data_IF_596749299595
#
_entry.id   IF_596749299595
#
_cell.length_a   1.000
_cell.length_b   1.000
_cell.length_c   1.000
_cell.angle_alpha   90.00
_cell.angle_beta   90.00
_cell.angle_gamma   90.00
#
_symmetry.space_group_name_H-M   'P 1'
#
loop_
_entity.id
_entity.type
_entity.pdbx_description
1 polymer ?
#
# COMPACT_ATOMS: atom_id res chain seq x y z
N UNK A 1 17.50 -34.59 95.60
CA UNK A 1 18.62 -35.47 95.83
C UNK A 1 19.81 -35.37 95.00
N UNK A 2 21.28 -35.31 95.54
CA UNK A 2 22.34 -35.29 95.09
C UNK A 2 23.10 -33.94 94.22
N UNK A 3 23.83 -33.36 95.13
CA UNK A 3 25.04 -32.59 94.67
C UNK A 3 26.29 -33.48 94.15
N UNK A 4 26.68 -32.47 93.62
CA UNK A 4 28.51 -33.07 93.60
C UNK A 4 28.99 -34.12 92.39
N UNK A 5 29.65 -33.94 91.24
CA UNK A 5 30.84 -33.05 91.45
C UNK A 5 31.66 -33.71 90.02
N UNK A 6 32.87 -32.77 89.52
CA UNK A 6 33.95 -33.77 89.44
C UNK A 6 33.91 -33.84 87.55
N UNK A 7 34.93 -33.20 86.72
CA UNK A 7 36.01 -32.74 86.84
C UNK A 7 36.46 -32.08 85.31
N UNK A 8 37.14 -31.13 85.18
CA UNK A 8 37.84 -29.93 84.68
C UNK A 8 38.86 -31.21 83.66
N UNK A 9 38.60 -30.31 82.11
CA UNK A 9 40.31 -30.60 81.43
C UNK A 9 40.18 -29.33 80.14
N UNK A 10 40.70 -27.91 81.00
CA UNK A 10 42.03 -27.48 79.64
C UNK A 10 41.62 -26.96 78.21
N UNK A 11 41.41 -26.27 78.39
CA UNK A 11 42.13 -25.00 77.01
C UNK A 11 42.81 -25.61 75.99
N UNK A 12 42.59 -25.56 74.57
CA UNK A 12 43.34 -25.91 74.09
C UNK A 12 42.76 -24.71 72.64
N UNK A 13 43.22 -23.59 72.61
CA UNK A 13 43.40 -22.63 71.24
C UNK A 13 43.33 -23.44 70.08
N UNK A 14 42.58 -23.38 69.29
CA UNK A 14 42.63 -23.23 67.73
C UNK A 14 41.96 -22.22 67.13
N UNK A 15 42.24 -21.33 66.39
CA UNK A 15 41.91 -20.17 66.20
C UNK A 15 41.62 -20.83 64.33
N UNK A 16 40.39 -21.48 63.73
CA UNK A 16 40.03 -21.31 62.25
C UNK A 16 38.88 -20.18 61.96
N UNK A 17 39.64 -18.93 61.50
CA UNK A 17 38.37 -18.35 60.83
C UNK A 17 37.24 -19.13 60.37
N UNK A 18 36.09 -19.05 60.69
CA UNK A 18 35.04 -19.41 59.95
C UNK A 18 34.01 -18.43 59.61
N UNK A 19 34.34 -17.74 58.17
CA UNK A 19 33.76 -16.69 56.80
C UNK A 19 31.97 -16.47 57.72
N UNK A 20 32.02 -15.14 58.25
CA UNK A 20 30.33 -15.18 58.91
C UNK A 20 29.82 -15.00 57.06
N UNK A 21 29.30 -15.89 57.02
CA UNK A 21 27.77 -15.45 55.91
C UNK A 21 27.25 -13.88 55.96
N UNK A 22 26.86 -13.18 55.12
CA UNK A 22 26.15 -11.90 55.18
C UNK A 22 24.74 -12.35 54.42
N UNK A 23 23.89 -12.09 55.20
CA UNK A 23 22.32 -12.49 54.63
C UNK A 23 22.03 -11.82 52.92
N UNK A 24 21.58 -12.72 52.41
CA UNK A 24 21.05 -11.91 51.10
C UNK A 24 20.20 -10.56 51.18
N UNK A 25 21.28 -9.41 51.19
CA UNK A 25 20.06 -8.24 50.47
C UNK A 25 19.24 -8.61 49.30
N UNK A 26 18.07 -8.56 49.81
CA UNK A 26 17.11 -7.98 48.56
C UNK A 26 17.31 -6.63 48.17
N UNK A 27 17.97 -6.70 46.98
CA UNK A 27 17.75 -5.26 46.01
C UNK A 27 18.49 -5.49 45.24
N UNK A 28 18.24 -6.19 44.12
CA UNK A 28 18.69 -6.53 42.61
C UNK A 28 17.69 -6.28 41.78
N UNK A 29 16.83 -5.46 41.96
CA UNK A 29 15.68 -5.45 40.70
C UNK A 29 16.96 -5.49 38.92
N UNK A 30 16.45 -5.85 38.60
CA UNK A 30 17.42 -5.52 37.12
C UNK A 30 16.62 -4.25 36.99
N UNK A 31 17.47 -3.36 36.68
CA UNK A 31 16.82 -2.46 35.88
C UNK A 31 17.05 -2.58 34.40
N UNK A 32 15.54 -3.29 33.62
CA UNK A 32 15.39 -3.49 32.82
C UNK A 32 15.39 -1.98 31.78
N UNK A 33 16.00 -1.59 31.27
CA UNK A 33 15.88 -0.59 30.19
C UNK A 33 15.21 -0.90 29.48
N UNK A 34 13.80 -0.59 29.73
CA UNK A 34 12.83 -1.14 28.91
C UNK A 34 12.86 -0.46 27.21
N UNK A 35 12.62 -1.26 26.47
CA UNK A 35 13.35 -1.27 24.84
C UNK A 35 12.13 -0.34 24.37
N UNK A 36 12.85 0.81 23.93
CA UNK A 36 12.08 2.09 23.39
C UNK A 36 12.24 2.28 21.97
N UNK A 37 10.75 1.40 21.59
CA UNK A 37 10.10 1.01 20.02
C UNK A 37 9.68 2.19 19.56
N UNK A 38 10.20 2.70 18.45
CA UNK A 38 9.77 3.31 17.44
C UNK A 38 8.61 3.54 16.17
N UNK A 39 7.82 4.38 15.58
CA UNK A 39 7.20 4.28 14.74
C UNK A 39 7.23 3.08 13.80
N UNK A 40 8.72 2.93 13.07
CA UNK A 40 8.90 1.88 11.69
C UNK A 40 9.11 0.74 12.67
N UNK A 41 8.62 0.12 14.19
CA UNK A 41 8.55 -0.78 14.66
C UNK A 41 6.76 -0.89 14.77
N UNK A 42 6.48 -0.42 15.47
CA UNK A 42 4.76 -0.07 15.07
C UNK A 42 4.13 -0.38 14.11
N UNK A 43 4.62 -0.08 12.47
CA UNK A 43 3.74 0.69 11.12
C UNK A 43 5.38 -0.08 10.20
N UNK A 44 5.74 -1.33 9.89
CA UNK A 44 6.85 -1.52 9.42
C UNK A 44 6.08 -1.38 7.70
N UNK A 45 6.81 -0.78 7.09
CA UNK A 45 7.04 -0.91 5.50
C UNK A 45 7.41 -2.29 4.86
N UNK A 46 6.29 -3.15 4.87
CA UNK A 46 7.04 -4.39 4.23
C UNK A 46 6.11 -4.91 2.87
N UNK A 47 7.36 -5.15 1.48
CA UNK A 47 6.84 -5.37 0.41
C UNK A 47 5.78 -6.53 -0.20
N UNK A 48 5.49 -6.93 -0.94
CA UNK A 48 4.51 -7.78 -1.60
C UNK A 48 3.84 -8.46 -0.44
N UNK A 49 3.03 -7.17 0.71
CA UNK A 49 2.07 -8.24 1.83
C UNK A 49 0.66 -7.85 1.82
N UNK A 50 -0.37 -8.45 1.67
CA UNK A 50 -1.32 -8.43 1.65
C UNK A 50 -1.88 -8.35 3.21
N UNK A 51 -3.16 -7.68 4.05
CA UNK A 51 -3.39 -7.44 5.07
C UNK A 51 -4.90 -7.67 4.49
N UNK A 52 -5.59 -9.21 4.83
CA UNK A 52 -7.27 -9.13 5.13
C UNK A 52 -7.88 -8.98 6.07
N UNK A 53 -8.95 -8.31 6.23
CA UNK A 53 -9.75 -7.95 7.68
C UNK A 53 -10.84 -7.74 7.19
N UNK A 54 -11.36 -8.68 7.88
CA UNK A 54 -13.07 -8.91 8.55
C UNK A 54 -13.62 -7.46 8.94
N UNK A 55 -14.76 -6.95 8.39
CA UNK A 55 -15.96 -6.40 8.84
C UNK A 55 -17.07 -6.81 9.33
N UNK A 56 -17.38 -5.58 10.51
CA UNK A 56 -18.68 -6.16 11.46
C UNK A 56 -19.38 -4.52 11.71
N UNK A 57 -21.08 -4.27 11.42
CA UNK A 57 -21.05 -3.55 11.54
C UNK A 57 -21.82 -2.76 10.49
N UNK A 58 -20.78 -2.72 9.51
CA UNK A 58 -20.75 -2.17 7.72
C UNK A 58 -20.27 -2.99 7.03
N UNK A 59 -20.86 -2.93 5.77
CA UNK A 59 -20.56 -3.49 4.24
C UNK A 59 -19.60 -2.93 4.03
N UNK A 60 -19.21 -2.26 4.21
CA UNK A 60 -17.60 -1.38 3.97
C UNK A 60 -16.25 -1.50 4.59
N UNK A 61 -16.83 -2.33 5.91
CA UNK A 61 -15.61 -1.76 6.99
C UNK A 61 -14.32 -2.96 6.47
N UNK A 62 -15.13 -4.77 5.38
CA UNK A 62 -14.02 -5.77 5.30
C UNK A 62 -12.92 -4.82 4.08
N UNK A 63 -11.82 -5.07 4.35
CA UNK A 63 -11.03 -4.28 3.46
C UNK A 63 -9.95 -5.62 3.47
N UNK A 64 -8.82 -5.53 2.04
CA UNK A 64 -7.82 -6.08 1.87
C UNK A 64 -6.61 -4.62 1.12
N UNK A 65 -5.56 -4.60 2.26
CA UNK A 65 -4.42 -4.10 2.13
C UNK A 65 -3.54 -4.18 1.39
N UNK A 66 -2.88 -4.19 0.14
CA UNK A 66 -2.00 -4.33 -0.68
C UNK A 66 -0.89 -3.31 -0.72
N UNK A 67 0.42 -3.66 -1.21
CA UNK A 67 1.68 -2.74 -0.88
C UNK A 67 2.01 -2.24 -2.63
N UNK A 68 1.74 -0.84 -3.15
CA UNK A 68 1.62 -0.56 -4.19
C UNK A 68 3.46 -0.30 -4.46
N UNK A 69 3.67 0.59 -3.69
CA UNK A 69 5.19 1.09 -3.34
C UNK A 69 5.57 1.40 -2.38
N UNK A 70 7.02 1.34 -2.32
CA UNK A 70 7.97 1.01 -0.73
C UNK A 70 9.06 2.56 -1.48
N UNK A 71 9.22 3.54 -1.12
CA UNK A 71 9.97 4.60 -1.56
C UNK A 71 10.63 5.08 0.23
N UNK A 72 11.72 4.75 0.79
CA UNK A 72 12.49 5.00 1.80
C UNK A 72 11.75 5.07 3.28
N UNK A 73 11.20 6.19 3.50
CA UNK A 73 9.95 6.95 4.46
C UNK A 73 8.06 7.20 4.14
N UNK A 74 8.45 6.49 3.10
CA UNK A 74 7.08 6.64 2.39
C UNK A 74 6.60 5.06 1.77
N UNK A 75 5.08 4.96 1.75
CA UNK A 75 4.40 4.21 1.47
C UNK A 75 3.40 4.14 0.73
N UNK A 76 2.81 3.67 -0.33
CA UNK A 76 1.73 3.46 -1.40
C UNK A 76 0.68 2.20 -0.94
N UNK A 77 -0.12 2.53 -0.57
CA UNK A 77 -1.37 1.44 -0.40
C UNK A 77 -2.14 1.19 -0.89
N UNK A 78 -2.67 0.18 -1.59
CA UNK A 78 -3.86 -0.49 -2.38
C UNK A 78 -4.70 -0.63 -0.99
N UNK A 79 -5.82 0.16 -1.25
CA UNK A 79 -7.02 -0.83 -0.09
C UNK A 79 -8.45 -0.93 -0.75
N UNK A 80 -8.98 -2.10 -1.01
CA UNK A 80 -9.75 -2.54 -1.69
C UNK A 80 -10.90 -2.51 -0.54
N UNK A 81 -11.82 -2.19 -0.57
CA UNK A 81 -12.90 -2.24 0.29
C UNK A 81 -14.49 -2.58 -0.75
N UNK A 82 -15.95 -3.56 -0.17
CA UNK A 82 -16.92 -3.64 -1.33
C UNK A 82 -17.49 -2.24 -2.00
N UNK A 83 -16.81 -1.10 -1.39
CA UNK A 83 -17.15 0.10 -2.18
C UNK A 83 -16.66 0.77 -3.22
N UNK A 84 -14.88 0.56 -2.89
CA UNK A 84 -14.35 1.26 -3.75
C UNK A 84 -12.59 1.27 -3.44
N UNK A 85 -12.02 1.04 -4.46
CA UNK A 85 -10.36 0.81 -4.59
C UNK A 85 -9.60 2.24 -3.66
N UNK A 86 -9.19 2.38 -2.71
CA UNK A 86 -8.59 3.45 -2.32
C UNK A 86 -6.67 3.63 -2.33
N UNK A 87 -6.29 4.68 -3.07
CA UNK A 87 -4.26 4.15 -3.19
C UNK A 87 -4.70 5.14 -1.41
N UNK A 88 -3.49 5.37 -0.51
CA UNK A 88 -3.18 5.47 0.44
C UNK A 88 -1.68 6.10 0.51
N UNK A 89 -1.33 6.82 0.61
CA UNK A 89 0.03 7.56 1.04
C UNK A 89 0.48 8.00 2.23
N UNK A 90 1.46 6.70 3.17
CA UNK A 90 1.67 7.38 4.44
C UNK A 90 3.48 7.67 4.87
N UNK A 91 3.41 8.28 5.08
CA UNK A 91 4.78 8.82 5.76
C UNK A 91 5.00 8.42 7.34
N UNK A 92 6.71 8.34 7.33
CA UNK A 92 7.10 8.10 8.55
C UNK A 92 7.88 9.39 8.68
N UNK A 93 7.59 10.54 9.44
CA UNK A 93 8.82 11.26 9.37
C UNK A 93 8.56 12.30 10.77
N UNK A 94 9.69 12.23 11.62
CA UNK A 94 9.97 13.66 12.67
C UNK A 94 8.98 12.87 13.97
N UNK A 95 8.86 11.62 14.21
CA UNK A 95 8.03 10.82 14.89
C UNK A 95 6.89 10.98 14.65
N UNK A 96 6.32 11.11 13.52
CA UNK A 96 5.29 10.62 13.28
C UNK A 96 4.47 10.05 12.19
N UNK A 97 3.40 9.05 12.16
CA UNK A 97 3.07 8.31 10.96
C UNK A 97 1.71 9.39 9.94
N UNK A 98 1.81 9.60 9.37
CA UNK A 98 1.04 10.64 8.32
C UNK A 98 0.60 9.98 7.09
N UNK A 99 -0.85 10.14 7.04
CA UNK A 99 -1.81 10.15 5.90
C UNK A 99 -1.36 11.27 5.06
N UNK A 100 -0.33 11.14 3.86
CA UNK A 100 0.09 12.11 2.74
C UNK A 100 -1.07 12.04 1.87
N UNK A 101 -1.83 11.43 1.29
CA UNK A 101 -2.79 11.34 0.66
C UNK A 101 -3.50 9.91 0.36
N UNK A 102 -5.16 10.33 0.38
CA UNK A 102 -5.82 8.84 0.49
C UNK A 102 -6.94 9.40 -0.96
N UNK A 103 -7.16 8.51 -1.82
CA UNK A 103 -7.45 8.94 -3.18
C UNK A 103 -8.81 7.85 -3.08
N UNK A 104 -9.62 7.84 -3.71
CA UNK A 104 -10.97 6.60 -3.89
C UNK A 104 -10.87 7.03 -5.63
N UNK A 105 -11.91 5.57 -6.12
CA UNK A 105 -11.91 5.34 -7.48
C UNK A 105 -10.73 5.08 -7.61
N UNK A 106 -9.42 4.55 -7.26
CA UNK A 106 -8.55 4.60 -7.97
C UNK A 106 -7.89 2.76 -7.98
N UNK A 107 -8.61 2.72 -9.59
CA UNK A 107 -8.55 0.99 -10.56
C UNK A 107 -7.69 0.67 -11.06
N UNK A 108 -6.57 1.72 -11.51
CA UNK A 108 -5.00 2.00 -12.07
C UNK A 108 -4.48 1.95 -11.38
N UNK A 109 -3.35 1.62 -11.93
CA UNK A 109 -1.49 1.65 -10.75
C UNK A 109 -0.92 3.04 -11.45
N UNK A 110 -1.08 3.77 -10.40
CA UNK A 110 -0.60 5.26 -10.71
C UNK A 110 0.93 5.22 -9.85
N UNK A 111 2.00 5.92 -10.10
CA UNK A 111 2.76 6.69 -9.07
C UNK A 111 2.07 7.41 -8.02
N UNK A 112 1.94 7.70 -6.39
CA UNK A 112 1.17 9.01 -6.03
C UNK A 112 2.41 8.93 -4.84
N UNK A 113 3.36 8.16 -4.56
CA UNK A 113 4.44 8.17 -3.27
C UNK A 113 4.54 9.73 -3.00
N UNK A 114 4.94 10.46 -4.10
CA UNK A 114 6.06 11.50 -3.94
C UNK A 114 4.64 12.98 -4.08
N UNK A 115 3.26 12.51 -3.83
CA UNK A 115 2.46 13.74 -2.98
C UNK A 115 2.74 13.98 -1.99
N UNK A 116 2.38 16.07 -1.97
CA UNK A 116 2.97 16.94 -1.26
C UNK A 116 1.47 17.49 -0.43
N UNK A 117 1.69 17.29 0.93
CA UNK A 117 0.56 17.53 1.75
C UNK A 117 1.01 18.69 2.97
N UNK A 118 0.81 19.69 2.83
CA UNK A 118 1.12 20.45 3.78
C UNK A 118 0.46 20.68 5.25
N UNK A 119 -0.85 19.78 5.08
CA UNK A 119 -1.39 19.73 6.53
C UNK A 119 -2.09 18.11 6.88
N UNK A 120 -1.29 16.99 6.19
CA UNK A 120 -1.30 16.05 6.51
C UNK A 120 -1.65 15.62 8.06
N UNK A 121 -3.06 14.39 8.01
CA UNK A 121 -3.10 13.65 9.01
C UNK A 121 -2.21 12.99 9.76
N UNK A 122 -1.81 13.16 10.97
CA UNK A 122 -1.30 12.21 11.63
C UNK A 122 -2.03 10.73 12.67
N UNK A 123 -1.45 10.04 12.24
CA UNK A 123 -2.26 8.41 12.24
C UNK A 123 -1.85 8.08 13.80
N UNK A 124 -0.62 8.32 14.12
CA UNK A 124 0.53 8.10 15.04
C UNK A 124 1.24 8.44 15.54
N UNK A 125 1.54 9.20 16.47
CA UNK A 125 2.80 10.07 17.24
C UNK A 125 3.64 9.60 18.24
N UNK A 126 4.83 9.69 17.80
CA UNK A 126 6.11 9.58 19.75
C UNK A 126 5.62 10.68 20.21
N UNK A 127 6.41 10.95 21.74
CA UNK A 127 6.47 9.43 22.29
C UNK A 127 5.55 8.22 22.42
N UNK A 128 5.91 7.27 22.00
CA UNK A 128 4.30 6.36 22.43
C UNK A 128 4.17 5.45 23.26
N UNK A 129 3.68 6.46 24.39
CA UNK A 129 3.45 6.63 25.81
C UNK A 129 1.94 6.47 26.10
N UNK A 130 1.55 6.14 27.11
CA UNK A 130 -0.08 6.67 27.26
C UNK A 130 -0.36 8.07 27.21
N UNK A 131 -1.15 8.97 27.04
CA UNK A 131 -1.50 10.52 27.15
C UNK A 131 -0.68 10.63 25.60
N UNK A 132 0.53 10.94 25.26
CA UNK A 132 0.39 11.58 24.46
C UNK A 132 -0.77 12.13 22.90
N UNK A 133 -0.59 12.86 23.00
CA UNK A 133 -1.59 13.68 22.09
C UNK A 133 -1.89 14.89 21.34
N UNK A 134 -2.64 14.47 20.23
CA UNK A 134 -2.82 16.00 19.36
C UNK A 134 -3.98 15.88 18.72
N UNK A 135 -3.80 17.10 18.09
CA UNK A 135 -5.13 17.75 17.84
C UNK A 135 -5.65 16.83 16.49
N UNK A 136 -6.80 16.21 16.14
CA UNK A 136 -7.71 16.31 15.09
C UNK A 136 -7.93 17.42 14.03
N UNK A 137 -8.53 17.92 12.61
CA UNK A 137 -9.74 18.73 12.25
C UNK A 137 -10.82 18.92 13.38
N UNK A 138 -11.02 17.32 13.11
CA UNK A 138 -12.85 16.73 14.27
C UNK A 138 -12.93 16.86 15.34
N UNK A 139 -11.59 16.81 15.93
CA UNK A 139 -11.77 16.59 17.16
C UNK A 139 -10.19 15.65 18.66
N UNK A 140 -9.61 15.47 18.79
CA UNK A 140 -8.65 14.89 19.61
C UNK A 140 -8.30 13.53 19.85
N UNK A 141 -7.01 13.61 19.31
CA UNK A 141 -6.18 12.04 18.71
C UNK A 141 -5.35 11.99 19.98
N UNK A 142 -5.12 10.71 20.93
CA UNK A 142 -4.36 9.91 21.84
C UNK A 142 -3.94 8.53 22.10
N UNK A 143 -2.67 8.63 22.93
CA UNK A 143 -2.43 7.00 22.88
C UNK A 143 -3.35 6.85 24.43
N UNK A 144 -3.96 5.80 24.04
CA UNK A 144 -4.91 5.37 25.37
C UNK A 144 -4.70 4.50 25.92
N UNK A 145 -3.74 3.47 26.12
CA UNK A 145 -2.99 2.09 25.87
C UNK A 145 -1.74 1.98 25.53
N UNK A 146 -0.82 1.68 25.54
CA UNK A 146 0.57 0.67 25.41
C UNK A 146 0.69 -1.16 25.35
N UNK A 147 -0.28 -1.65 26.11
CA UNK A 147 -0.30 -2.82 26.12
C UNK A 147 -1.96 -3.30 26.51
N UNK A 148 -2.69 -2.66 25.33
CA UNK A 148 -3.96 -3.37 24.89
C UNK A 148 -4.08 -4.77 24.91
N UNK A 149 -4.96 -5.68 25.74
CA UNK A 149 -5.36 -7.03 25.22
C UNK A 149 -6.51 -6.98 24.52
N UNK A 150 -6.04 -7.36 23.19
CA UNK A 150 -7.31 -7.63 22.00
C UNK A 150 -7.31 -8.96 21.32
N UNK A 151 -8.28 -9.06 20.55
CA UNK A 151 -8.94 -10.33 20.04
C UNK A 151 -8.68 -9.91 18.76
N UNK A 152 -8.55 -10.69 17.42
CA UNK A 152 -9.04 -10.48 16.24
C UNK A 152 -8.73 -12.06 15.38
N UNK A 153 -9.60 -12.20 14.36
CA UNK A 153 -9.50 -13.41 13.79
C UNK A 153 -7.87 -14.03 13.52
N UNK A 154 -6.94 -13.29 13.32
CA UNK A 154 -5.76 -13.65 13.38
C UNK A 154 -4.86 -13.69 14.35
N UNK A 155 -5.73 -13.60 15.62
CA UNK A 155 -5.09 -14.04 16.87
C UNK A 155 -5.33 -12.61 18.47
N UNK A 156 -4.56 -13.06 19.49
CA UNK A 156 -4.80 -12.45 20.61
C UNK A 156 -3.40 -11.36 20.23
N UNK A 157 -3.46 -10.42 20.62
CA UNK A 157 -2.12 -9.45 20.61
C UNK A 157 -2.32 -8.44 22.31
N UNK A 158 -1.35 -8.03 22.09
CA UNK A 158 -0.98 -6.63 22.99
C UNK A 158 -0.60 -5.37 22.12
N UNK A 159 -1.80 -4.38 21.95
CA UNK A 159 -1.51 -3.02 21.20
C UNK A 159 -1.07 -1.88 21.46
N UNK A 160 -0.37 -1.12 21.05
CA UNK A 160 -0.80 0.45 21.51
C UNK A 160 -2.19 0.84 21.33
N UNK A 161 -3.10 1.18 21.90
CA UNK A 161 -4.42 1.94 21.85
C UNK A 161 -4.48 3.68 21.18
N UNK A 162 -5.18 3.61 20.12
CA UNK A 162 -5.08 5.07 19.61
C UNK A 162 -6.40 5.63 19.57
N UNK A 163 -6.88 6.36 20.39
CA UNK A 163 -8.30 6.82 21.18
C UNK A 163 -8.46 8.52 20.07
N UNK A 164 -9.54 8.19 18.94
CA UNK A 164 -10.00 9.36 18.45
C UNK A 164 -11.56 10.20 19.42
N UNK A 165 -11.44 11.13 19.61
CA UNK A 165 -12.31 11.80 19.97
C UNK A 165 -13.15 12.73 19.24
N UNK A 166 -14.33 12.41 18.39
CA UNK A 166 -14.75 13.57 18.10
C UNK A 166 -16.04 14.11 18.63
N UNK A 167 -16.77 15.10 17.93
CA UNK A 167 -18.05 15.50 18.67
C UNK A 167 -18.92 14.38 19.46
N UNK A 168 -19.31 12.98 18.80
CA UNK A 168 -20.47 12.14 18.95
C UNK A 168 -20.19 10.77 18.60
N UNK A 169 -18.71 10.77 18.43
CA UNK A 169 -18.35 9.11 17.55
C UNK A 169 -16.59 8.94 18.78
N UNK A 170 -16.39 8.10 18.73
CA UNK A 170 -15.11 7.45 19.39
C UNK A 170 -14.57 6.53 18.11
N UNK A 171 -13.46 6.20 17.75
CA UNK A 171 -12.67 5.69 17.13
C UNK A 171 -11.04 5.22 18.25
N UNK A 172 -11.39 3.89 17.85
CA UNK A 172 -9.72 3.33 18.61
C UNK A 172 -9.29 2.62 17.44
N UNK A 173 -7.96 2.68 17.35
CA UNK A 173 -7.08 2.07 16.93
C UNK A 173 -6.38 1.16 17.11
N UNK A 174 -5.78 -0.19 17.01
CA UNK A 174 -5.01 -0.81 17.70
C UNK A 174 -3.57 -1.34 16.71
N UNK A 175 -2.40 -1.00 17.44
CA UNK A 175 -0.77 -1.23 16.72
C UNK A 175 -0.54 -1.97 17.53
N UNK A 176 0.28 -3.14 16.74
CA UNK A 176 0.90 -4.06 16.89
C UNK A 176 2.35 -4.07 16.76
N UNK A 177 3.10 -4.48 17.42
CA UNK A 177 4.65 -4.13 16.69
C UNK A 177 4.87 -5.07 16.28
N UNK A 178 5.88 -4.56 15.23
CA UNK A 178 6.15 -5.63 13.60
C UNK A 178 4.71 -5.68 12.80
N UNK A 179 3.64 -5.49 12.91
CA UNK A 179 2.68 -5.78 12.48
C UNK A 179 2.19 -4.55 11.25
N UNK A 180 1.66 -3.39 12.43
CA UNK A 180 0.71 -2.07 11.59
C UNK A 180 -0.58 -2.18 12.60
N UNK A 181 -1.60 -1.48 12.12
CA UNK A 181 -3.03 -1.31 12.66
C UNK A 181 -3.51 -3.08 12.12
N UNK A 182 -3.95 -3.17 13.25
CA UNK A 182 -5.00 -4.77 13.30
C UNK A 182 -5.76 -4.63 13.52
N UNK A 183 -6.80 -3.68 14.35
CA UNK A 183 -8.07 -3.40 14.45
C UNK A 183 -8.58 -2.12 14.83
N UNK A 184 -9.60 -1.62 13.89
CA UNK A 184 -10.21 -0.61 14.49
C UNK A 184 -11.94 -0.67 14.34
N UNK A 185 -12.03 0.12 15.71
CA UNK A 185 -13.53 0.05 16.14
C UNK A 185 -13.72 1.36 16.46
N UNK A 186 -14.85 1.55 15.51
CA UNK A 186 -15.52 3.12 15.24
C UNK A 186 -16.80 2.77 15.93
N UNK A 187 -17.26 3.67 17.20
CA UNK A 187 -18.49 4.01 18.04
C UNK A 187 -19.11 5.17 18.25
N UNK A 188 -20.52 5.54 17.42
CA UNK A 188 -21.18 6.65 17.64
C UNK A 188 -22.75 6.54 17.93
N UNK A 189 -23.04 6.77 18.92
CA UNK A 189 -24.45 6.38 19.47
C UNK A 189 -24.32 4.84 20.29
N UNK A 190 -25.46 4.10 19.21
CA UNK A 190 -25.52 2.54 19.82
C UNK A 190 -24.98 1.96 18.99
N UNK A 191 -24.55 2.58 17.76
CA UNK A 191 -23.24 1.60 16.42
C UNK A 191 -22.53 1.87 16.83
N UNK A 192 -21.54 0.59 16.10
CA UNK A 192 -20.38 -0.18 16.94
C UNK A 192 -20.35 -0.73 15.20
N UNK A 193 -19.10 -0.22 14.30
CA UNK A 193 -18.22 -0.90 13.43
C UNK A 193 -17.18 -1.13 13.81
N UNK A 194 -16.57 -2.51 13.12
CA UNK A 194 -15.10 -2.70 13.43
C UNK A 194 -14.51 -3.63 11.90
N UNK A 195 -13.37 -3.37 12.26
CA UNK A 195 -12.49 -3.68 10.65
C UNK A 195 -11.03 -4.35 12.11
N UNK A 196 -11.55 -5.89 11.73
CA UNK A 196 -10.64 -6.88 12.61
C UNK A 196 -9.45 -7.75 11.66
N UNK A 197 -8.42 -7.51 11.49
CA UNK A 197 -7.06 -8.42 10.55
C UNK A 197 -7.51 -9.43 10.77
N UNK A 198 -7.91 -10.37 9.77
CA UNK A 198 -8.32 -12.09 9.22
C UNK A 198 -6.84 -12.33 9.40
N UNK A 199 -6.31 -11.85 7.93
CA UNK A 199 -4.63 -12.45 7.42
C UNK A 199 -4.04 -11.49 7.08
N UNK A 200 -2.60 -12.03 7.28
CA UNK A 200 -1.58 -11.91 6.53
C UNK A 200 -0.89 -12.64 5.64
N UNK A 201 -0.79 -12.08 4.50
CA UNK A 201 0.47 -12.86 3.51
C UNK A 201 1.03 -12.21 2.76
N UNK A 202 2.77 -13.05 2.58
CA UNK A 202 3.83 -12.01 1.97
C UNK A 202 3.90 -12.85 0.99
N UNK A 203 4.82 -12.17 0.21
CA UNK A 203 4.75 -12.64 -1.48
C UNK A 203 3.71 -12.54 -2.63
N UNK A 204 2.44 -11.82 -2.20
CA UNK A 204 1.36 -11.82 -2.81
C UNK A 204 1.24 -10.66 -4.29
N UNK A 205 1.46 -10.81 -5.18
CA UNK A 205 1.20 -9.87 -6.08
C UNK A 205 -0.44 -9.08 -6.33
N UNK A 206 -0.47 -7.62 -6.52
CA UNK A 206 -1.65 -7.45 -6.90
C UNK A 206 -1.92 -8.07 -8.51
N UNK A 207 -2.76 -8.48 -8.41
CA UNK A 207 -3.66 -8.57 -10.22
C UNK A 207 -4.48 -7.91 -10.56
N UNK A 208 -4.17 -6.99 -11.33
CA UNK A 208 -5.09 -6.34 -12.75
C UNK A 208 -5.30 -7.15 -13.84
N UNK A 209 -6.48 -7.19 -13.77
CA UNK A 209 -7.31 -7.25 -15.17
C UNK A 209 -7.50 -5.81 -15.99
N UNK A 210 -6.92 -6.40 -17.49
CA UNK A 210 -7.00 -4.63 -18.73
C UNK A 210 -7.64 -5.44 -19.53
N UNK A 211 -8.34 -5.14 -21.02
CA UNK A 211 -8.19 -5.22 -21.92
C UNK A 211 -7.29 -4.79 -22.70
N UNK A 212 -6.68 -5.55 -23.58
CA UNK A 212 -5.90 -4.76 -24.93
C UNK A 212 -6.41 -5.36 -26.13
N UNK A 213 -6.71 -4.25 -26.37
CA UNK A 213 -7.17 -4.37 -28.16
C UNK A 213 -6.24 -4.69 -29.04
N UNK A 214 -6.33 -5.11 -30.13
CA UNK A 214 -5.38 -5.63 -30.74
C UNK A 214 -6.39 -5.45 -32.34
N UNK A 215 -4.99 -4.72 -33.68
CA UNK A 215 -5.88 -4.49 -34.76
C UNK A 215 -6.01 -6.18 -35.55
N UNK A 216 -7.10 -6.75 -36.14
CA UNK A 216 -7.00 -7.77 -36.71
C UNK A 216 -7.75 -7.03 -38.70
N UNK A 217 -6.35 -6.27 -38.78
CA UNK A 217 -6.47 -6.08 -40.16
C UNK A 217 -6.66 -7.09 -41.42
N UNK A 218 -6.78 -7.85 -41.22
CA UNK A 218 -7.26 -8.75 -42.62
C UNK A 218 -8.54 -9.18 -42.61
N UNK A 219 -9.41 -8.83 -41.37
CA UNK A 219 -10.66 -8.40 -40.97
C UNK A 219 -11.43 -7.54 -40.93
N UNK A 220 -10.45 -6.57 -41.10
CA UNK A 220 -11.08 -4.99 -40.64
C UNK A 220 -11.81 -4.69 -39.60
N UNK A 221 -11.29 -5.24 -38.44
CA UNK A 221 -11.86 -4.90 -36.88
C UNK A 221 -10.48 -4.79 -36.07
N UNK A 222 -11.26 -4.25 -34.93
CA UNK A 222 -10.19 -4.86 -34.17
C UNK A 222 -11.37 -5.66 -33.16
N UNK A 223 -10.22 -6.26 -32.54
CA UNK A 223 -10.17 -7.15 -31.76
C UNK A 223 -9.97 -7.20 -30.12
N UNK A 224 -10.91 -7.76 -28.90
CA UNK A 224 -9.71 -7.56 -27.64
C UNK A 224 -9.93 -8.60 -27.05
N UNK A 225 -8.69 -8.77 -25.98
CA UNK A 225 -8.78 -10.14 -24.88
C UNK A 225 -8.54 -9.46 -23.34
N UNK A 226 -8.95 -10.00 -22.36
CA UNK A 226 -8.63 -9.90 -20.79
C UNK A 226 -7.72 -10.75 -20.81
N UNK A 227 -6.33 -9.55 -20.44
CA UNK A 227 -5.16 -9.65 -19.46
C UNK A 227 -4.77 -9.75 -18.27
N UNK A 228 -4.16 -10.54 -17.62
CA UNK A 228 -4.21 -10.02 -16.13
C UNK A 228 -3.09 -10.06 -15.78
N UNK A 229 -2.26 -8.96 -15.33
CA UNK A 229 -1.07 -8.55 -14.74
C UNK A 229 -0.39 -8.86 -13.28
N UNK A 230 0.24 -9.24 -13.36
CA UNK A 230 0.68 -9.25 -11.36
C UNK A 230 1.92 -7.79 -11.28
N UNK A 231 1.57 -7.73 -10.29
CA UNK A 231 2.16 -6.59 -10.04
C UNK A 231 3.62 -6.95 -8.02
N UNK A 232 4.11 -6.84 -8.16
CA UNK A 232 5.12 -6.92 -7.15
C UNK A 232 5.32 -5.58 -7.05
N UNK A 233 5.21 -4.90 -5.48
CA UNK A 233 5.86 -3.81 -5.25
C UNK A 233 6.77 -3.32 -5.90
N UNK A 234 6.67 -1.96 -5.98
CA UNK A 234 7.75 -0.81 -6.86
C UNK A 234 7.52 -1.62 -8.40
N UNK A 235 6.74 -2.22 -8.85
CA UNK A 235 6.28 -2.86 -10.61
C UNK A 235 5.34 -1.70 -10.87
N UNK A 236 5.52 -0.59 -12.41
CA UNK A 236 5.43 -0.08 -12.39
C UNK A 236 4.22 -0.36 -13.78
N UNK A 237 3.01 0.41 -13.98
CA UNK A 237 2.32 -0.07 -15.08
C UNK A 237 2.60 0.00 -16.52
N UNK A 238 3.71 1.21 -16.60
CA UNK A 238 4.43 1.18 -17.65
C UNK A 238 5.39 0.46 -18.13
N UNK A 239 6.01 -0.22 -17.38
CA UNK A 239 6.95 -1.55 -18.06
C UNK A 239 6.00 -2.86 -18.31
N UNK A 240 5.50 -3.40 -17.98
CA UNK A 240 4.02 -4.17 -18.03
C UNK A 240 3.15 -3.82 -19.09
N UNK A 241 2.73 -2.77 -19.21
CA UNK A 241 2.00 -2.32 -20.42
C UNK A 241 2.93 -2.01 -21.44
N UNK A 242 4.10 -1.83 -21.69
CA UNK A 242 5.10 -2.29 -22.90
C UNK A 242 4.91 -3.59 -23.11
N UNK A 243 5.85 -4.26 -22.44
CA UNK A 243 5.87 -5.75 -22.38
C UNK A 243 4.51 -6.47 -23.29
N UNK A 244 3.89 -5.97 -22.74
CA UNK A 244 2.19 -6.38 -23.34
C UNK A 244 2.00 -5.97 -24.46
N UNK A 245 2.06 -4.34 -24.66
CA UNK A 245 1.80 -4.26 -26.08
C UNK A 245 2.66 -4.56 -27.31
N UNK A 246 3.63 -5.15 -27.05
CA UNK A 246 5.03 -5.62 -27.91
C UNK A 246 4.51 -7.16 -28.39
N UNK A 247 3.75 -7.87 -27.80
CA UNK A 247 2.81 -8.82 -28.17
C UNK A 247 1.94 -9.13 -28.53
N UNK A 248 1.48 -10.54 -29.56
CA UNK A 248 -0.18 -10.58 -29.49
C UNK A 248 -0.22 -11.77 -28.79
N UNK A 249 -2.15 -12.41 -28.95
CA UNK A 249 -2.60 -13.56 -28.97
C UNK A 249 -2.37 -14.54 -30.13
N UNK A 250 -2.34 -14.44 -31.28
CA UNK A 250 -2.05 -14.94 -32.22
C UNK A 250 -1.18 -13.78 -33.19
N UNK A 251 -0.60 -14.72 -34.66
CA UNK A 251 0.79 -14.48 -35.09
C UNK A 251 -0.23 -13.32 -36.13
N UNK A 252 -1.48 -13.53 -36.58
CA UNK A 252 -2.16 -12.84 -37.59
C UNK A 252 -2.75 -11.51 -36.88
N UNK A 253 -2.19 -10.93 -35.85
CA UNK A 253 -3.01 -10.04 -35.15
C UNK A 253 -2.11 -8.82 -35.39
N UNK A 254 -1.86 -7.47 -35.73
CA UNK A 254 -0.94 -6.50 -35.83
C UNK A 254 -0.42 -6.46 -34.45
N UNK A 255 0.72 -6.04 -34.21
CA UNK A 255 1.12 -5.78 -33.11
C UNK A 255 0.98 -4.23 -32.43
N UNK A 256 0.50 -3.59 -31.92
CA UNK A 256 0.89 -2.00 -31.21
C UNK A 256 1.99 -1.65 -31.10
N UNK A 257 3.08 -2.30 -30.20
CA UNK A 257 4.32 -1.45 -30.55
C UNK A 257 5.38 -2.79 -31.08
N UNK A 258 6.08 -1.70 -31.37
CA UNK A 258 7.59 -2.38 -31.98
C UNK A 258 8.48 -2.58 -31.16
N UNK A 259 9.43 -3.78 -31.45
CA UNK A 259 10.29 -4.15 -30.61
C UNK A 259 11.44 -3.40 -29.88
N UNK A 260 11.87 -2.23 -30.73
CA UNK A 260 12.07 -1.42 -30.33
C UNK A 260 11.82 0.28 -30.00
N UNK A 261 10.78 0.57 -30.38
CA UNK A 261 9.23 1.45 -29.53
C UNK A 261 9.49 1.06 -27.68
N UNK A 262 9.47 2.52 -27.23
CA UNK A 262 9.36 2.45 -25.54
C UNK A 262 8.30 3.02 -24.98
N UNK A 263 7.88 2.93 -23.94
CA UNK A 263 6.93 3.64 -23.36
C UNK A 263 7.86 4.66 -22.48
N UNK A 264 7.90 5.90 -22.44
CA UNK A 264 8.43 7.08 -21.90
C UNK A 264 7.87 7.24 -20.64
N UNK A 265 6.34 7.74 -20.91
CA UNK A 265 5.60 8.00 -19.70
C UNK A 265 4.32 7.53 -19.89
N UNK A 266 3.42 7.47 -18.91
CA UNK A 266 2.10 6.85 -18.96
C UNK A 266 1.34 7.70 -17.78
N UNK A 267 0.75 7.82 -17.59
CA UNK A 267 -0.44 8.72 -16.78
C UNK A 267 -1.82 9.25 -16.71
N UNK A 268 -2.71 9.22 -15.95
CA UNK A 268 -3.95 10.07 -15.62
C UNK A 268 -4.07 11.47 -15.80
N UNK A 269 -4.22 12.26 -16.28
CA UNK A 269 -4.88 13.63 -15.88
C UNK A 269 -6.15 13.38 -15.37
N UNK A 270 -6.63 13.17 -13.65
CA UNK A 270 -7.75 13.46 -13.25
C UNK A 270 -8.30 14.64 -13.47
N UNK A 271 -8.05 15.92 -13.25
CA UNK A 271 -8.67 16.99 -13.80
C UNK A 271 -9.01 17.28 -15.46
N UNK A 272 -8.69 16.52 -16.14
CA UNK A 272 -8.59 16.67 -18.19
C UNK A 272 -9.81 15.68 -17.75
N UNK A 273 -9.65 14.22 -17.19
CA UNK A 273 -10.85 13.21 -17.60
C UNK A 273 -9.29 12.55 -18.63
N UNK A 274 -8.10 12.20 -18.79
CA UNK A 274 -7.16 12.33 -19.90
C UNK A 274 -6.51 11.36 -19.92
N UNK A 275 -5.81 10.84 -20.85
CA UNK A 275 -4.46 10.04 -20.12
C UNK A 275 -3.59 10.64 -20.84
N UNK A 276 -1.98 10.50 -20.57
CA UNK A 276 -1.50 10.77 -21.73
C UNK A 276 -0.26 9.73 -22.17
N UNK A 277 -0.03 9.67 -22.70
CA UNK A 277 1.04 8.52 -22.75
C UNK A 277 2.14 8.91 -23.95
N UNK A 278 3.59 9.08 -23.38
CA UNK A 278 4.49 9.29 -24.34
C UNK A 278 5.65 8.03 -24.74
N UNK A 279 5.79 8.07 -26.19
CA UNK A 279 6.64 6.98 -26.51
C UNK A 279 7.47 7.54 -27.19
N UNK A 280 8.33 6.36 -27.64
CA UNK A 280 9.69 7.38 -28.05
C UNK A 280 9.25 6.72 -29.68
N UNK A 281 10.47 7.57 -30.82
CA UNK A 281 9.99 7.90 -32.05
C UNK A 281 9.89 6.85 -33.02
N UNK A 282 10.99 5.56 -32.16
CA UNK A 282 10.61 3.93 -32.79
C UNK A 282 9.18 3.56 -33.03
N UNK A 283 8.28 3.99 -32.39
CA UNK A 283 6.83 4.19 -32.62
C UNK A 283 6.36 4.05 -34.20
N UNK A 284 7.09 5.30 -34.61
CA UNK A 284 6.56 5.34 -35.91
C UNK A 284 7.69 4.40 -36.80
N UNK A 285 8.56 4.32 -36.52
CA UNK A 285 9.56 3.71 -37.32
C UNK A 285 9.40 1.84 -37.80
N UNK A 286 9.25 1.79 -36.56
CA UNK A 286 8.86 0.02 -36.09
C UNK A 286 7.51 -0.37 -36.66
N UNK A 287 6.64 0.44 -36.63
CA UNK A 287 4.95 0.81 -37.33
C UNK A 287 5.08 0.26 -38.61
N UNK A 288 5.90 0.94 -39.69
CA UNK A 288 5.94 0.70 -41.09
C UNK A 288 4.59 0.04 -41.78
N UNK A 289 3.33 1.39 -41.50
CA UNK A 289 2.20 1.07 -41.61
C UNK A 289 1.59 1.93 -43.05
N UNK A 290 0.84 1.52 -43.48
CA UNK A 290 -0.37 2.85 -44.19
C UNK A 290 -1.03 3.16 -43.63
N UNK A 291 -1.82 4.26 -43.83
CA UNK A 291 -2.76 5.04 -42.92
C UNK A 291 -3.68 4.34 -42.48
N UNK A 292 -4.11 3.33 -42.88
CA UNK A 292 -5.47 2.59 -42.15
C UNK A 292 -5.04 1.32 -41.19
N UNK A 293 -4.12 1.01 -41.45
CA UNK A 293 -3.00 -0.31 -40.06
C UNK A 293 -2.67 0.96 -39.34
N UNK A 294 -2.14 2.25 -39.05
CA UNK A 294 -1.50 2.81 -38.73
C UNK A 294 -3.00 3.71 -37.53
N UNK A 295 -4.27 3.96 -38.40
CA UNK A 295 -5.32 4.30 -37.71
C UNK A 295 -5.81 3.34 -36.84
N UNK A 296 -5.76 2.11 -36.85
CA UNK A 296 -6.07 0.87 -36.01
C UNK A 296 -4.99 0.62 -34.98
N UNK A 297 -3.72 0.61 -34.99
CA UNK A 297 -2.82 0.65 -34.07
C UNK A 297 -3.44 1.79 -33.37
N UNK A 298 -2.91 3.01 -33.38
CA UNK A 298 -3.71 4.19 -32.76
C UNK A 298 -4.97 3.82 -31.72
N UNK A 299 -6.02 3.25 -32.58
CA UNK A 299 -7.79 3.39 -32.26
C UNK A 299 -7.16 2.29 -31.02
N UNK A 300 -6.43 0.73 -31.32
CA UNK A 300 -6.13 -0.56 -30.16
C UNK A 300 -5.50 0.38 -28.82
N UNK A 301 -4.48 1.07 -29.51
CA UNK A 301 -3.74 1.90 -27.94
C UNK A 301 -4.74 2.80 -27.16
N UNK A 302 -5.30 3.61 -28.00
CA UNK A 302 -6.39 4.40 -27.59
C UNK A 302 -7.45 3.97 -26.79
N UNK A 303 -8.08 2.23 -27.50
CA UNK A 303 -9.01 1.75 -26.92
C UNK A 303 -8.51 0.91 -25.34
N UNK A 304 -7.31 0.51 -25.43
CA UNK A 304 -6.58 -0.35 -24.50
C UNK A 304 -6.60 0.77 -23.19
N UNK A 305 -5.92 2.06 -23.25
CA UNK A 305 -5.51 2.82 -22.30
C UNK A 305 -7.10 3.60 -22.05
N UNK A 306 -7.88 4.26 -22.73
CA UNK A 306 -9.67 4.03 -22.23
C UNK A 306 -10.01 3.37 -21.80
N UNK A 307 -10.12 2.05 -21.45
CA UNK A 307 -10.54 0.89 -21.11
C UNK A 307 -9.76 0.75 -19.78
N UNK A 308 -8.65 1.23 -19.33
CA UNK A 308 -7.87 0.83 -18.18
C UNK A 308 -8.18 2.01 -17.21
N UNK A 309 -7.98 3.27 -17.89
CA UNK A 309 -8.15 4.50 -16.59
C UNK A 309 -9.50 4.85 -16.73
N UNK A 310 -10.58 3.94 -17.64
CA UNK A 310 -11.93 4.27 -17.52
C UNK A 310 -11.98 5.67 -17.86
N UNK A 311 -11.38 6.25 -19.27
CA UNK A 311 -11.74 7.95 -20.29
C UNK A 311 -11.87 7.41 -21.36
N UNK A 312 -11.98 8.58 -22.08
CA UNK A 312 -12.94 8.98 -23.39
C UNK A 312 -11.54 9.10 -23.91
N UNK A 313 -10.56 9.73 -23.24
CA UNK A 313 -9.69 10.77 -24.10
C UNK A 313 -8.15 10.30 -23.90
N UNK A 314 -7.30 10.02 -24.89
CA UNK A 314 -5.79 10.16 -24.86
C UNK A 314 -4.78 10.79 -25.54
N UNK A 315 -4.39 11.51 -25.10
CA UNK A 315 -2.87 12.50 -25.49
C UNK A 315 -1.91 11.40 -25.91
N UNK A 316 -1.55 11.17 -27.32
CA UNK A 316 -0.13 10.59 -27.72
C UNK A 316 0.93 11.44 -28.03
N UNK A 317 2.03 11.24 -27.22
CA UNK A 317 3.01 12.04 -28.23
C UNK A 317 4.70 11.34 -28.29
N UNK A 318 5.18 11.12 -29.19
CA UNK A 318 6.60 11.31 -29.29
C UNK A 318 7.81 11.70 -29.07
N UNK A 319 8.65 11.63 -27.83
CA UNK A 319 9.56 12.06 -27.13
C UNK A 319 9.20 13.60 -26.54
N UNK A 320 7.86 13.50 -25.78
CA UNK A 320 7.32 15.14 -25.60
C UNK A 320 6.72 15.89 -26.57
N UNK A 321 6.54 15.32 -27.48
CA UNK A 321 6.20 16.39 -28.44
C UNK A 321 4.62 15.66 -29.35
N UNK A 322 3.69 16.24 -29.21
CA UNK A 322 2.76 15.74 -30.03
C UNK A 322 2.56 14.67 -31.44
N UNK A 323 2.19 13.60 -31.55
CA UNK A 323 1.95 12.77 -32.57
C UNK A 323 1.75 13.43 -34.02
N UNK A 324 2.90 12.96 -34.29
CA UNK A 324 2.95 12.95 -35.90
C UNK A 324 3.66 12.23 -36.56
N UNK A 325 2.97 11.84 -37.40
CA UNK A 325 3.19 10.49 -39.01
C UNK A 325 3.17 11.53 -40.08
N UNK A 326 3.43 10.40 -41.07
CA UNK A 326 3.02 10.93 -42.17
C UNK A 326 1.79 10.95 -43.00
N UNK A 327 0.83 10.50 -41.94
CA UNK A 327 -0.93 10.37 -42.02
C UNK A 327 -1.49 11.25 -41.59
N UNK A 328 -1.23 10.78 -40.04
CA UNK A 328 -2.04 11.43 -38.81
C UNK A 328 -0.98 12.70 -37.59
N UNK A 329 -1.41 13.81 -37.87
CA UNK A 329 -0.75 14.81 -36.89
C UNK A 329 -2.27 14.95 -35.93
N UNK A 330 -1.69 15.39 -34.39
CA UNK A 330 -2.58 16.10 -33.72
C UNK A 330 -2.04 16.96 -32.87
N UNK A 331 -1.91 18.48 -32.68
CA UNK A 331 -1.89 19.73 -31.98
C UNK A 331 -1.70 19.18 -30.76
N UNK A 332 -0.63 20.34 -29.89
CA UNK A 332 -1.09 20.80 -28.43
C UNK A 332 -2.69 20.83 -27.97
N UNK A 333 -2.95 20.02 -26.89
CA UNK A 333 -4.52 20.41 -26.50
C UNK A 333 -5.26 18.85 -27.31
N UNK A 334 -4.97 18.84 -28.84
CA UNK A 334 -6.02 17.63 -29.64
C UNK A 334 -5.89 16.73 -28.78
N UNK A 335 -6.59 15.21 -28.94
CA UNK A 335 -6.69 13.88 -28.26
C UNK A 335 -7.39 13.00 -29.46
N UNK A 336 -7.17 11.85 -29.14
CA UNK A 336 -7.60 10.72 -29.48
C UNK A 336 -8.69 10.28 -28.94
N UNK A 337 -9.96 10.00 -29.70
CA UNK A 337 -11.16 9.64 -28.75
C UNK A 337 -11.08 8.03 -28.88
N UNK A 338 -11.39 7.19 -27.21
CA UNK A 338 -11.83 6.06 -27.29
C UNK A 338 -12.72 6.00 -28.10
N UNK A 339 -12.92 4.55 -29.17
CA UNK A 339 -13.76 3.82 -29.79
C UNK A 339 -14.01 2.34 -30.19
N UNK A 340 -15.44 2.09 -29.19
CA UNK A 340 -15.08 0.04 -29.30
C UNK A 340 -16.05 -0.29 -30.42
N UNK A 341 -16.61 0.65 -30.96
CA UNK A 341 -17.28 0.14 -32.65
C UNK A 341 -16.83 -0.66 -33.16
N UNK A 342 -17.07 -2.02 -33.45
CA UNK A 342 -16.70 -2.70 -34.28
C UNK A 342 -15.62 -3.44 -33.44
N UNK A 343 -15.54 -3.95 -32.05
CA UNK A 343 -14.30 -4.48 -31.12
C UNK A 343 -15.08 -5.63 -31.22
N UNK A 344 -14.36 -6.98 -30.94
CA UNK A 344 -14.71 -7.83 -30.82
C UNK A 344 -14.19 -8.67 -29.88
N UNK A 345 -14.83 -9.26 -28.35
CA UNK A 345 -14.22 -10.06 -27.22
C UNK A 345 -13.73 -11.38 -28.40
N UNK A 346 -11.85 -12.10 -27.96
CA UNK A 346 -11.78 -13.15 -27.63
C UNK A 346 -11.46 -13.81 -26.62
N UNK A 347 -11.69 -15.12 -26.56
CA UNK A 347 -11.64 -16.14 -25.28
C UNK A 347 -10.20 -16.68 -25.11
#
# INVERSE_FOLDING_TARGET
MKKLFIVIMVFLLLISCVKNIPTPNQNNTPNTTQKKYTLKDYYPFISDRRMKYQGIGNEYAEKDVYVDFINDNRIQLRVLNPGTILAQVLEIKDGELRLIKSQEEFYYRDYLIDSQNSSPEILLKEPLEKGTAWNTPEGKRYISEVNKKISTPSGEYEALEVTTEGKDYKTYDYYVLNIGLVKTVFESGENKIETNLEKIETGVPVIHSLRVYYPDFLNERIIFKEEKISYKTNETFKDKLETLLKNTPDDKLSKILGSNSKINNVYLNVEENKVYIDLSKEFISDMNAGSSLESMILQSLVNTLGSYYSVEKVFISLDGKPYESGHIAIKEGEFFKVDYKNTVEIK
#
